data_IF_135373833159
#
_entry.id   IF_135373833159
#
_cell.length_a   1.000
_cell.length_b   1.000
_cell.length_c   1.000
_cell.angle_alpha   90.00
_cell.angle_beta   90.00
_cell.angle_gamma   90.00
#
_symmetry.space_group_name_H-M   'P 1'
#
loop_
_entity.id
_entity.type
_entity.pdbx_description
1 polymer ?
#
# COMPACT_ATOMS: atom_id res chain seq x y z
N UNK A 1 2.69 -17.07 1.89
CA UNK A 1 1.87 -16.35 1.36
C UNK A 1 1.94 -18.08 -0.10
N UNK A 2 0.85 -18.30 -0.21
CA UNK A 2 1.56 -19.54 -2.16
C UNK A 2 1.84 -18.40 -3.02
N UNK A 3 2.00 -17.51 -3.18
CA UNK A 3 3.01 -16.17 -4.02
C UNK A 3 4.46 -16.35 -3.74
N UNK A 4 4.04 -15.99 -2.41
CA UNK A 4 5.50 -15.69 -2.10
C UNK A 4 6.61 -17.14 -1.85
N UNK A 5 5.96 -18.25 -2.25
CA UNK A 5 7.00 -19.65 -2.36
C UNK A 5 7.14 -19.71 -3.88
N UNK A 6 6.44 -18.88 -4.89
CA UNK A 6 6.28 -18.37 -6.28
C UNK A 6 7.43 -17.85 -6.79
N UNK A 7 8.11 -17.11 -5.52
CA UNK A 7 9.00 -15.82 -5.87
C UNK A 7 7.95 -14.79 -6.33
N UNK A 8 7.15 -14.39 -5.75
CA UNK A 8 5.95 -13.39 -6.08
C UNK A 8 6.00 -12.38 -4.46
N UNK A 9 6.70 -11.34 -5.19
CA UNK A 9 6.33 -10.36 -3.60
C UNK A 9 4.55 -9.44 -3.79
N UNK A 10 4.17 -9.51 -2.20
CA UNK A 10 2.53 -9.61 -2.64
C UNK A 10 2.21 -7.81 -1.80
N UNK A 11 1.96 -6.99 -2.08
CA UNK A 11 1.43 -5.89 -1.12
C UNK A 11 -0.01 -5.87 -1.13
N UNK A 12 -0.17 -5.26 -0.02
CA UNK A 12 -1.66 -4.68 0.86
C UNK A 12 -1.58 -3.12 0.25
N UNK A 13 -2.79 -2.95 -0.40
CA UNK A 13 -3.04 -1.67 -0.86
C UNK A 13 -4.18 -1.25 0.47
N UNK A 14 -4.06 -0.45 1.33
CA UNK A 14 -5.56 -0.46 2.16
C UNK A 14 -5.65 1.62 2.09
N UNK A 15 -6.85 1.55 2.51
CA UNK A 15 -6.78 3.43 3.18
C UNK A 15 -6.42 3.15 4.52
N UNK A 16 -6.03 4.14 5.28
CA UNK A 16 -5.82 4.48 6.85
C UNK A 16 -6.83 3.97 7.66
N UNK A 17 -8.36 3.99 7.01
CA UNK A 17 -9.47 3.70 8.05
C UNK A 17 -9.50 2.36 8.00
N UNK A 18 -8.84 1.43 7.18
CA UNK A 18 -9.23 0.02 7.33
C UNK A 18 -7.87 -0.80 7.35
N UNK A 19 -6.62 -0.18 7.58
CA UNK A 19 -5.22 -0.33 8.43
C UNK A 19 -5.88 -1.34 9.83
N UNK A 20 -6.39 -0.97 10.50
CA UNK A 20 -6.56 -1.79 11.98
C UNK A 20 -7.26 -2.99 11.46
N UNK A 21 -8.35 -3.14 10.59
CA UNK A 21 -8.62 -4.48 10.05
C UNK A 21 -7.49 -5.28 9.47
N UNK A 22 -7.00 -4.91 8.60
CA UNK A 22 -5.62 -5.41 7.56
C UNK A 22 -4.39 -5.91 9.04
N UNK A 23 -4.41 -5.48 9.95
CA UNK A 23 -3.73 -5.48 11.00
C UNK A 23 -4.48 -6.70 11.74
N UNK A 24 -5.57 -6.70 12.15
CA UNK A 24 -6.42 -7.94 12.63
C UNK A 24 -6.62 -9.38 11.90
N UNK A 25 -6.60 -9.34 10.91
CA UNK A 25 -6.45 -10.16 9.68
C UNK A 25 -4.93 -10.81 9.57
N UNK A 26 -3.59 -9.91 9.90
CA UNK A 26 -2.55 -10.15 9.55
C UNK A 26 -1.85 -10.90 11.03
N UNK A 27 -2.42 -10.40 12.26
CA UNK A 27 -2.26 -11.32 13.32
C UNK A 27 -2.87 -12.82 13.44
N UNK A 28 -4.71 -12.87 13.03
CA UNK A 28 -5.31 -13.69 12.74
C UNK A 28 -4.78 -15.04 12.03
N UNK A 29 -3.50 -14.67 10.95
CA UNK A 29 -3.70 -15.38 9.62
C UNK A 29 -1.33 -15.49 10.25
N UNK A 30 -1.09 -15.36 11.41
CA UNK A 30 0.23 -15.28 11.57
C UNK A 30 1.10 -14.51 10.38
N UNK A 31 0.78 -13.78 9.75
CA UNK A 31 1.31 -13.30 8.46
C UNK A 31 2.02 -11.67 8.66
N UNK A 32 3.06 -11.41 8.01
CA UNK A 32 3.63 -10.20 8.01
C UNK A 32 3.46 -9.22 6.47
N UNK A 33 2.16 -8.96 6.40
CA UNK A 33 1.71 -8.47 4.74
C UNK A 33 2.61 -6.96 4.38
N UNK A 34 3.02 -7.03 3.43
CA UNK A 34 3.26 -5.32 3.01
C UNK A 34 2.62 -4.67 2.99
N UNK A 35 2.16 -3.51 3.39
CA UNK A 35 1.48 -2.91 3.61
C UNK A 35 1.58 -1.08 3.25
N UNK A 36 0.69 -0.88 2.02
CA UNK A 36 0.41 0.34 1.40
C UNK A 36 -0.43 1.21 2.05
N UNK A 37 0.14 2.25 2.84
CA UNK A 37 -1.49 3.06 3.41
C UNK A 37 -1.61 4.18 2.71
N UNK A 38 -2.68 4.42 2.17
CA UNK A 38 -3.10 5.74 1.84
C UNK A 38 -4.31 6.60 2.32
N UNK A 39 -4.25 7.56 2.51
CA UNK A 39 -5.33 8.75 2.82
C UNK A 39 -6.90 8.18 2.62
N UNK A 40 -7.91 8.14 3.18
CA UNK A 40 -9.31 8.07 3.05
C UNK A 40 -9.53 9.47 2.13
N UNK A 41 -10.88 9.66 1.61
CA UNK A 41 -11.31 8.76 0.98
C UNK A 41 -10.66 8.39 -0.62
N UNK A 42 -11.03 7.37 -1.33
CA UNK A 42 -10.23 6.93 -2.27
C UNK A 42 -11.70 7.21 -3.53
N UNK A 43 -12.60 7.40 -3.02
CA UNK A 43 -13.65 7.87 -4.35
C UNK A 43 -14.27 9.00 -4.00
N UNK A 44 -15.13 9.45 -4.54
CA UNK A 44 -15.58 11.02 -4.67
C UNK A 44 -15.01 12.40 -4.67
N UNK A 45 -13.54 11.92 -5.45
CA UNK A 45 -12.53 12.68 -5.12
C UNK A 45 -12.33 13.65 -6.63
N UNK A 46 -11.70 15.29 -6.15
CA UNK A 46 -11.45 15.65 -7.33
C UNK A 46 -9.96 14.85 -8.10
N UNK A 47 -9.85 15.83 -9.29
CA UNK A 47 -8.79 15.67 -9.81
C UNK A 47 -6.88 15.96 -8.96
N UNK A 48 -7.11 16.48 -7.90
CA UNK A 48 -5.95 17.26 -7.36
C UNK A 48 -6.10 16.05 -5.86
N UNK A 49 -6.68 15.80 -5.99
CA UNK A 49 -7.03 14.98 -4.75
C UNK A 49 -6.79 13.24 -4.99
N UNK A 50 -7.44 13.33 -6.52
CA UNK A 50 -6.77 11.89 -6.89
C UNK A 50 -5.41 11.74 -7.11
N UNK A 51 -5.13 12.52 -7.76
CA UNK A 51 -3.12 13.13 -8.37
C UNK A 51 -2.48 12.37 -6.66
N UNK A 52 -2.91 13.29 -5.31
CA UNK A 52 -2.44 13.23 -4.20
C UNK A 52 -2.22 11.83 -3.97
N UNK A 53 -4.01 11.00 -3.82
CA UNK A 53 -3.79 9.77 -3.38
C UNK A 53 -2.58 8.79 -4.22
N UNK A 54 -2.85 8.65 -5.72
CA UNK A 54 -1.89 7.96 -6.35
C UNK A 54 -0.41 8.06 -6.25
N UNK A 55 0.00 9.64 -5.79
CA UNK A 55 1.52 10.03 -5.34
C UNK A 55 1.93 9.51 -4.26
N UNK A 56 0.76 9.57 -3.00
CA UNK A 56 1.03 8.62 -2.12
C UNK A 56 0.90 7.41 -2.24
N UNK A 57 0.66 6.52 -2.92
CA UNK A 57 0.66 4.65 -3.45
C UNK A 57 1.79 4.62 -3.89
N UNK A 58 2.36 5.74 -4.74
CA UNK A 58 3.28 5.32 -5.51
C UNK A 58 4.41 5.61 -4.80
N UNK A 59 4.70 6.51 -3.91
CA UNK A 59 5.52 6.52 -3.05
C UNK A 59 5.55 5.39 -1.90
N UNK A 60 5.07 4.93 -1.32
CA UNK A 60 4.46 3.52 -0.91
C UNK A 60 5.04 2.44 -1.15
N UNK A 61 4.49 2.32 -2.66
CA UNK A 61 4.91 1.29 -3.31
C UNK A 61 6.64 1.48 -3.64
N UNK A 62 7.06 2.49 -4.25
CA UNK A 62 8.33 2.44 -4.54
C UNK A 62 9.33 2.27 -3.62
N UNK A 63 9.13 2.59 -2.41
CA UNK A 63 9.51 2.48 -0.89
C UNK A 63 9.58 1.30 -0.65
N UNK A 64 8.69 0.76 -0.69
CA UNK A 64 8.76 -1.24 -0.25
C UNK A 64 9.18 -2.22 -1.60
N UNK A 65 9.54 -1.67 -2.85
CA UNK A 65 10.21 -2.30 -3.62
C UNK A 65 11.96 -1.79 -3.98
N UNK A 66 12.49 -0.85 -2.84
CA UNK A 66 13.64 -0.56 -2.80
C UNK A 66 13.93 0.37 -4.10
N UNK A 67 12.98 1.01 -4.53
CA UNK A 67 13.43 2.26 -5.96
C UNK A 67 13.72 2.75 -5.55
N UNK A 68 14.45 3.88 -4.74
CA UNK A 68 15.55 5.00 -4.21
C UNK A 68 15.70 6.00 -5.32
N UNK A 69 15.90 5.68 -6.31
CA UNK A 69 16.30 6.35 -7.06
C UNK A 69 15.98 6.53 -8.48
N UNK A 70 14.73 6.97 -8.51
CA UNK A 70 13.24 7.59 -9.54
C UNK A 70 13.64 8.70 -9.35
N UNK A 71 14.25 9.59 -8.96
CA UNK A 71 14.68 11.16 -8.88
C UNK A 71 13.23 12.59 -8.84
N UNK A 72 13.57 13.22 -8.03
CA UNK A 72 13.11 14.67 -8.23
C UNK A 72 11.88 15.12 -8.75
N UNK A 73 10.93 16.19 -8.36
CA UNK A 73 10.14 16.66 -8.30
C UNK A 73 9.07 16.75 -9.74
#
# INVERSE_FOLDING_TARGET
MELEKRGVTNFVLTTDTFLPLVEAQAKARKVKPQVIVVDHPIGGLNAEEMVERVRSAAKGLRSAIGLEWAIED
#
